data_IF_051692435305
#
_entry.id   IF_051692435305
#
_cell.length_a   1.000
_cell.length_b   1.000
_cell.length_c   1.000
_cell.angle_alpha   90.00
_cell.angle_beta   90.00
_cell.angle_gamma   90.00
#
_symmetry.space_group_name_H-M   'P 1'
#
loop_
_entity.id
_entity.type
_entity.pdbx_description
1 polymer ?
#
# COMPACT_ATOMS: atom_id res chain seq x y z
N UNK A 1 -14.36 -8.16 -12.49
CA UNK A 1 -15.55 -7.72 -12.85
C UNK A 1 -16.56 -6.98 -11.45
N UNK A 2 -17.12 -8.00 -10.72
CA UNK A 2 -17.89 -7.92 -9.60
C UNK A 2 -17.30 -7.15 -8.13
N UNK A 3 -15.82 -7.44 -8.07
CA UNK A 3 -15.40 -6.81 -7.06
C UNK A 3 -14.74 -5.65 -7.22
N UNK A 4 -14.37 -5.69 -8.42
CA UNK A 4 -14.31 -4.24 -9.15
C UNK A 4 -15.55 -2.43 -8.29
N UNK A 5 -16.69 -3.34 -8.97
CA UNK A 5 -17.72 -2.90 -8.73
C UNK A 5 -18.11 -2.63 -7.02
N UNK A 6 -18.11 -3.58 -6.42
CA UNK A 6 -18.42 -3.38 -5.28
C UNK A 6 -17.03 -2.68 -4.64
N UNK A 7 -16.16 -2.08 -4.92
CA UNK A 7 -15.13 -1.48 -4.21
C UNK A 7 -15.59 -0.14 -5.10
N UNK A 8 -15.84 0.13 -5.85
CA UNK A 8 -16.48 1.55 -6.47
C UNK A 8 -17.38 1.95 -5.74
N UNK A 9 -18.51 1.16 -5.29
CA UNK A 9 -19.40 1.35 -4.57
C UNK A 9 -18.81 1.89 -3.38
N UNK A 10 -18.22 0.64 -2.58
CA UNK A 10 -18.02 1.58 -1.29
C UNK A 10 -16.88 2.65 -1.06
N UNK A 11 -16.07 3.20 -1.81
CA UNK A 11 -15.12 4.23 -2.16
C UNK A 11 -16.03 5.07 -2.45
N UNK A 12 -17.41 5.51 -3.49
CA UNK A 12 -17.90 6.43 -3.84
C UNK A 12 -18.68 6.37 -2.21
N UNK A 13 -19.03 6.27 -1.39
CA UNK A 13 -20.41 6.31 -0.57
C UNK A 13 -19.12 6.89 0.77
N UNK A 14 -18.11 6.01 0.74
CA UNK A 14 -17.03 6.36 1.68
C UNK A 14 -16.38 7.94 1.62
N UNK A 15 -16.70 8.72 0.14
CA UNK A 15 -15.79 9.40 0.21
C UNK A 15 -16.97 10.63 0.31
N UNK A 16 -18.28 10.38 0.00
CA UNK A 16 -19.59 11.33 0.20
C UNK A 16 -19.45 11.51 1.97
N UNK A 17 -19.66 10.08 2.48
CA UNK A 17 -19.60 10.72 4.06
C UNK A 17 -18.68 11.21 4.46
N UNK A 18 -17.18 11.52 3.85
CA UNK A 18 -16.54 11.81 4.45
C UNK A 18 -16.40 13.34 4.15
N UNK A 19 -16.59 13.49 2.91
CA UNK A 19 -17.50 15.04 2.31
C UNK A 19 -18.02 15.46 3.61
N UNK A 20 -19.23 15.12 3.94
CA UNK A 20 -20.37 15.82 4.91
C UNK A 20 -20.16 15.97 6.20
N UNK A 21 -18.70 15.11 6.81
CA UNK A 21 -18.72 14.95 7.89
C UNK A 21 -17.40 15.55 8.79
N UNK A 22 -16.32 15.93 7.48
CA UNK A 22 -14.53 16.48 7.44
C UNK A 22 -14.92 17.51 6.54
N UNK A 23 -14.45 18.41 7.02
CA UNK A 23 -13.82 20.16 6.06
C UNK A 23 -13.03 19.45 4.68
N UNK A 24 -12.82 20.50 3.84
CA UNK A 24 -12.29 20.01 2.85
C UNK A 24 -10.50 19.99 3.30
N UNK A 25 -10.27 20.74 4.08
CA UNK A 25 -8.65 20.25 4.62
C UNK A 25 -8.28 19.06 5.08
N UNK A 26 -9.16 18.54 6.04
CA UNK A 26 -8.90 16.99 6.34
C UNK A 26 -9.27 16.44 5.22
N UNK A 27 -10.03 16.33 4.20
CA UNK A 27 -10.57 15.11 3.35
C UNK A 27 -8.86 15.56 2.67
N UNK A 28 -8.52 16.59 2.42
CA UNK A 28 -7.45 16.74 1.67
C UNK A 28 -6.00 15.70 2.68
N UNK A 29 -5.91 16.19 3.70
CA UNK A 29 -4.90 15.44 4.39
C UNK A 29 -4.93 13.85 4.07
N UNK A 30 -6.13 13.32 4.14
CA UNK A 30 -6.34 11.98 4.07
C UNK A 30 -6.56 11.48 2.55
N UNK A 31 -6.29 12.08 1.64
CA UNK A 31 -6.38 11.80 0.39
C UNK A 31 -4.94 11.68 0.11
N UNK A 32 -4.14 12.98 0.89
CA UNK A 32 -2.86 13.11 0.59
C UNK A 32 -1.92 11.69 0.78
N UNK A 33 -2.02 11.45 2.20
CA UNK A 33 -1.82 10.42 3.03
C UNK A 33 -1.85 8.79 1.93
N UNK A 34 -3.44 8.54 1.60
CA UNK A 34 -3.54 7.57 0.97
C UNK A 34 -2.59 7.85 -0.54
N UNK A 35 -2.27 9.13 -1.37
CA UNK A 35 -1.67 9.20 -2.83
C UNK A 35 -0.25 8.92 -2.38
N UNK A 36 0.81 9.01 -0.69
CA UNK A 36 2.01 8.81 -0.52
C UNK A 36 2.13 7.39 -0.33
N UNK A 37 1.05 7.01 0.76
CA UNK A 37 1.54 5.13 0.94
C UNK A 37 1.44 4.49 -0.43
N UNK A 38 0.49 4.69 -1.39
CA UNK A 38 0.26 4.26 -2.88
C UNK A 38 1.61 4.15 -3.36
N UNK A 39 2.17 5.58 -3.20
CA UNK A 39 3.55 5.79 -3.93
C UNK A 39 4.85 5.03 -3.46
N UNK A 40 4.61 4.70 -2.02
CA UNK A 40 6.02 4.24 -1.58
C UNK A 40 5.14 2.66 -1.50
N UNK A 41 4.53 2.34 -1.23
CA UNK A 41 4.13 0.88 -1.50
C UNK A 41 4.58 0.48 -3.39
N UNK A 42 4.58 1.78 -4.62
CA UNK A 42 4.85 1.00 -5.71
C UNK A 42 6.03 0.90 -5.63
N UNK A 43 6.70 1.86 -5.15
CA UNK A 43 8.07 1.85 -5.40
C UNK A 43 9.07 0.26 -3.82
N UNK A 44 8.24 0.15 -3.18
CA UNK A 44 8.70 -0.92 -2.32
C UNK A 44 8.42 -2.36 -2.77
N UNK A 45 7.63 -2.29 -4.13
CA UNK A 45 7.52 -3.68 -5.10
C UNK A 45 8.63 -4.41 -5.46
N UNK A 46 9.40 -3.24 -5.98
CA UNK A 46 10.47 -3.44 -6.50
C UNK A 46 10.56 -4.03 -7.76
N UNK A 47 9.59 -3.96 -8.72
CA UNK A 47 9.15 -4.75 -9.96
C UNK A 47 8.95 -6.38 -9.71
N UNK A 48 8.38 -7.04 -8.14
CA UNK A 48 8.68 -8.23 -7.88
C UNK A 48 7.39 -8.91 -8.46
N UNK A 49 6.38 -7.94 -8.41
CA UNK A 49 4.92 -8.04 -8.30
C UNK A 49 4.74 -8.49 -9.79
N UNK A 50 5.19 -7.90 -11.11
CA UNK A 50 5.39 -8.77 -12.40
C UNK A 50 6.18 -9.77 -12.55
N UNK A 51 7.42 -10.04 -11.97
CA UNK A 51 8.05 -11.20 -11.85
C UNK A 51 7.08 -12.50 -11.27
N UNK A 52 6.38 -12.32 -10.01
CA UNK A 52 5.99 -12.75 -9.43
C UNK A 52 4.69 -13.68 -10.26
N UNK A 53 4.17 -12.48 -10.95
CA UNK A 53 2.96 -13.57 -12.20
C UNK A 53 3.47 -13.90 -13.21
N UNK A 54 4.40 -13.87 -13.56
CA UNK A 54 5.50 -14.41 -14.71
C UNK A 54 6.37 -15.61 -14.51
N UNK A 55 6.89 -15.24 -12.98
CA UNK A 55 7.67 -17.11 -12.81
C UNK A 55 7.06 -17.80 -11.63
N UNK A 56 5.98 -17.59 -11.08
CA UNK A 56 5.16 -18.10 -10.54
C UNK A 56 4.35 -19.57 -10.86
N UNK A 57 4.22 -19.42 -12.01
CA UNK A 57 3.11 -20.73 -12.74
C UNK A 57 4.04 -21.51 -12.96
N UNK A 58 5.60 -21.45 -13.57
CA UNK A 58 6.56 -22.31 -13.97
C UNK A 58 7.29 -22.69 -12.92
N UNK A 59 7.45 -22.26 -11.73
CA UNK A 59 8.46 -22.50 -10.58
C UNK A 59 7.89 -23.98 -9.93
N UNK A 60 8.91 -24.83 -9.62
CA UNK A 60 8.92 -25.67 -8.57
C UNK A 60 9.01 -25.55 -7.48
N UNK A 61 9.98 -24.75 -6.60
CA UNK A 61 9.59 -23.79 -5.20
C UNK A 61 8.75 -22.79 -5.42
N UNK A 62 6.77 -22.68 -5.07
CA UNK A 62 6.07 -21.71 -5.57
C UNK A 62 6.16 -20.93 -3.89
N UNK A 63 6.26 -22.07 -2.81
CA UNK A 63 6.08 -21.12 -1.68
C UNK A 63 7.88 -20.16 -1.38
N UNK A 64 8.46 -20.47 -1.74
CA UNK A 64 9.60 -19.97 -1.37
C UNK A 64 9.64 -18.63 -1.83
N UNK A 65 9.30 -18.14 -3.41
CA UNK A 65 9.37 -17.57 -4.20
C UNK A 65 8.73 -16.08 -3.43
N UNK A 66 7.17 -17.00 -2.96
CA UNK A 66 6.24 -16.16 -2.47
C UNK A 66 6.62 -15.62 -1.04
N UNK A 67 7.04 -16.34 -0.18
CA UNK A 67 7.66 -16.11 1.31
C UNK A 67 8.95 -14.73 1.12
N UNK A 68 9.74 -14.62 0.02
CA UNK A 68 11.21 -14.19 -0.53
C UNK A 68 10.40 -12.86 -0.79
N UNK A 69 9.48 -12.64 -1.50
CA UNK A 69 8.85 -11.75 -2.11
C UNK A 69 8.05 -10.92 -1.04
N UNK A 70 7.31 -11.71 0.00
CA UNK A 70 6.83 -11.05 1.02
C UNK A 70 7.71 -10.27 2.00
N UNK A 71 8.91 -11.44 2.52
CA UNK A 71 9.57 -10.51 3.28
C UNK A 71 10.39 -9.53 2.69
N UNK A 72 10.83 -9.27 1.57
CA UNK A 72 11.16 -8.23 1.15
C UNK A 72 10.53 -6.95 0.50
N UNK A 73 9.31 -7.14 -0.03
CA UNK A 73 8.07 -6.19 0.20
C UNK A 73 8.22 -5.58 1.48
N UNK A 74 7.90 -6.65 2.11
CA UNK A 74 7.49 -6.09 4.00
C UNK A 74 8.74 -5.01 4.68
N UNK A 75 9.84 -5.27 4.40
CA UNK A 75 11.30 -4.98 4.77
C UNK A 75 11.87 -3.36 4.28
N UNK A 76 11.29 -3.43 2.66
CA UNK A 76 11.13 -2.25 1.86
C UNK A 76 10.27 -1.61 1.96
N UNK A 77 9.14 -1.72 2.36
CA UNK A 77 7.99 -0.88 2.60
C UNK A 77 8.41 -0.14 4.13
N UNK A 78 8.62 -1.29 5.19
CA UNK A 78 9.18 -0.39 6.57
C UNK A 78 10.52 0.16 6.27
N UNK A 79 11.47 0.17 5.48
CA UNK A 79 12.46 1.48 5.31
C UNK A 79 12.07 2.27 4.10
N UNK A 80 11.18 2.63 3.26
CA UNK A 80 11.20 3.63 2.77
C UNK A 80 9.84 4.41 3.81
N UNK A 81 9.50 3.68 4.40
CA UNK A 81 7.87 4.22 5.34
C UNK A 81 8.88 5.11 6.42
N UNK A 82 10.02 4.47 7.08
CA UNK A 82 10.92 5.40 8.26
C UNK A 82 11.44 6.50 7.37
N UNK A 83 12.44 6.25 6.38
CA UNK A 83 12.86 7.36 5.33
C UNK A 83 11.68 8.15 4.90
N UNK A 84 10.14 7.60 4.37
CA UNK A 84 9.25 9.30 4.23
C UNK A 84 9.50 9.90 5.80
N UNK A 85 9.13 9.32 6.99
CA UNK A 85 8.86 10.19 8.28
C UNK A 85 10.26 10.92 8.59
N UNK A 86 11.12 10.52 8.43
CA UNK A 86 12.43 11.35 8.26
C UNK A 86 12.49 12.67 7.36
N UNK A 87 12.32 12.53 6.33
CA UNK A 87 12.16 13.54 4.98
C UNK A 87 10.64 14.07 5.23
N UNK A 88 9.66 13.84 5.80
CA UNK A 88 8.40 14.76 6.02
C UNK A 88 8.26 16.00 5.98
N UNK A 89 9.05 16.47 6.78
CA UNK A 89 9.61 17.95 7.06
C UNK A 89 9.67 18.76 5.80
N UNK A 90 10.43 17.93 4.68
CA UNK A 90 10.89 19.14 3.60
C UNK A 90 10.00 18.72 2.42
N UNK A 91 9.11 17.35 2.56
CA UNK A 91 7.80 17.36 1.63
C UNK A 91 6.35 17.51 1.89
N UNK A 92 6.20 17.78 3.00
CA UNK A 92 4.49 18.10 3.43
C UNK A 92 4.35 19.10 4.86
N UNK A 93 4.58 19.78 5.52
CA UNK A 93 4.43 20.93 6.00
C UNK A 93 3.33 20.33 7.09
N UNK A 94 2.04 20.04 5.92
CA UNK A 94 0.77 19.93 6.60
C UNK A 94 0.77 18.03 7.11
N UNK A 95 1.35 17.59 7.27
CA UNK A 95 1.46 16.38 7.68
C UNK A 95 2.20 16.40 9.04
N UNK A 96 2.47 16.82 9.67
CA UNK A 96 3.54 17.03 11.00
C UNK A 96 3.21 16.49 11.83
N UNK A 97 1.54 16.29 12.01
CA UNK A 97 0.78 15.54 13.11
C UNK A 97 1.15 14.38 13.14
N UNK A 98 1.30 13.42 11.88
CA UNK A 98 2.14 12.13 11.70
C UNK A 98 2.99 11.93 12.34
N UNK A 99 4.41 12.89 12.41
CA UNK A 99 5.44 12.80 13.17
C UNK A 99 5.35 13.16 14.71
N UNK A 100 4.52 13.50 15.25
CA UNK A 100 4.21 14.53 16.58
C UNK A 100 3.88 13.22 17.44
N UNK A 101 2.91 12.05 17.08
CA UNK A 101 2.66 10.95 17.91
C UNK A 101 3.28 10.22 17.28
N UNK A 102 3.70 9.20 17.74
CA UNK A 102 4.43 7.78 18.06
C UNK A 102 3.35 6.79 17.56
N UNK A 103 2.19 7.04 17.62
CA UNK A 103 1.19 6.31 17.37
C UNK A 103 0.89 6.33 16.22
N UNK A 104 0.66 7.42 15.33
CA UNK A 104 0.23 8.01 14.37
C UNK A 104 1.16 7.71 13.16
N UNK A 105 2.68 7.37 13.31
CA UNK A 105 3.78 7.02 12.79
C UNK A 105 3.88 5.57 12.69
N UNK A 106 3.73 4.70 13.89
CA UNK A 106 3.46 3.42 13.81
C UNK A 106 2.34 3.01 13.35
N UNK A 107 1.32 3.61 13.20
CA UNK A 107 -0.18 3.18 12.27
C UNK A 107 0.48 3.43 10.44
N UNK A 108 0.86 4.74 10.16
CA UNK A 108 1.35 4.63 8.70
C UNK A 108 2.36 4.31 8.44
N UNK A 109 3.14 3.44 9.32
CA UNK A 109 3.80 2.29 8.83
C UNK A 109 3.76 1.33 8.75
N UNK A 110 2.87 0.78 9.76
CA UNK A 110 1.82 -0.57 9.68
C UNK A 110 0.88 -0.47 7.96
N UNK A 111 0.14 0.43 8.36
CA UNK A 111 -1.07 0.66 6.62
C UNK A 111 -0.01 0.72 5.39
N UNK A 112 1.32 1.12 5.70
CA UNK A 112 1.71 0.66 3.88
C UNK A 112 2.15 -0.34 4.31
N UNK A 113 2.80 -1.14 5.17
CA UNK A 113 3.16 -2.17 4.92
C UNK A 113 2.30 -3.09 4.70
N UNK A 114 0.75 -3.35 4.98
CA UNK A 114 -0.34 -4.24 4.85
C UNK A 114 -0.94 -3.78 3.24
N UNK A 115 -0.90 -1.85 2.77
CA UNK A 115 -1.35 -2.04 1.47
C UNK A 115 -0.49 -2.67 0.63
N UNK A 116 1.01 -2.69 0.56
CA UNK A 116 2.36 -3.59 0.24
C UNK A 116 2.35 -5.00 -0.54
N UNK A 117 2.13 -5.29 1.21
CA UNK A 117 1.93 -6.69 1.28
C UNK A 117 0.13 -7.56 0.42
N UNK A 118 -0.77 -6.32 0.36
CA UNK A 118 -2.10 -6.71 -0.26
C UNK A 118 -1.73 -6.75 -1.89
N UNK A 119 -1.15 -6.03 -2.43
CA UNK A 119 -0.57 -5.62 -3.81
C UNK A 119 -0.20 -7.33 -4.08
N UNK A 120 1.15 -7.14 -3.21
CA UNK A 120 1.77 -8.83 -3.47
C UNK A 120 1.08 -9.86 -3.55
N UNK A 121 -0.25 -9.89 -2.21
CA UNK A 121 -1.24 -10.95 -2.88
C UNK A 121 -1.98 -11.13 -3.52
N UNK A 122 -2.54 -10.62 -4.30
CA UNK A 122 -3.07 -9.66 -5.30
C UNK A 122 -2.30 -10.28 -6.63
N UNK A 123 -1.32 -10.10 -6.80
CA UNK A 123 -0.22 -10.35 -7.91
C UNK A 123 -0.55 -11.90 -7.59
N UNK A 124 -0.03 -13.12 -6.53
CA UNK A 124 -0.01 -14.00 -6.18
C UNK A 124 -1.17 -14.84 -6.88
N UNK A 125 -2.30 -14.05 -6.74
CA UNK A 125 -3.66 -14.17 -6.97
C UNK A 125 -3.41 -15.14 -8.55
N UNK A 126 -3.46 -13.57 -9.12
CA UNK A 126 -3.04 -13.68 -10.40
C UNK A 126 -2.26 -14.48 -11.32
N UNK A 127 -1.05 -14.55 -10.77
CA UNK A 127 -0.43 -15.97 -10.74
C UNK A 127 -1.28 -17.15 -11.20
N UNK A 128 -1.44 -17.46 -9.55
CA UNK A 128 -2.15 -18.80 -9.86
C UNK A 128 -3.38 -18.90 -10.75
N UNK A 129 -3.99 -17.93 -11.37
CA UNK A 129 -5.25 -17.79 -12.33
C UNK A 129 -4.80 -18.24 -13.61
N UNK A 130 -3.33 -17.36 -13.83
CA UNK A 130 -3.03 -17.84 -15.33
C UNK A 130 -2.05 -18.81 -15.72
N UNK A 131 -2.14 -19.90 -14.36
CA UNK A 131 -1.37 -21.39 -14.65
C UNK A 131 -2.41 -22.33 -15.08
N UNK A 132 -3.60 -22.32 -15.05
CA UNK A 132 -4.58 -22.99 -15.94
C UNK A 132 -4.69 -22.54 -17.89
#
# INVERSE_FOLDING_TARGET
MLSTGVMAVFGFFFWIINARLYSAEQVGIGTTLISIITLISSFSLLGLGNSLIKYLPTSDKKNDKINTSFTLVGLTSIFISIFFLVFLKTFSPGLFFVRESIIFSLLFILFTVFFSLNIISENVFIAYRSSK
#
